data_IF_329629778943
#
_entry.id   IF_329629778943
#
_cell.length_a   1.000
_cell.length_b   1.000
_cell.length_c   1.000
_cell.angle_alpha   90.00
_cell.angle_beta   90.00
_cell.angle_gamma   90.00
#
_symmetry.space_group_name_H-M   'P 1'
#
loop_
_entity.id
_entity.type
_entity.pdbx_description
1 polymer ?
#
# COMPACT_ATOMS: atom_id res chain seq x y z
N UNK A 1 53.70 -31.54 9.39
CA UNK A 1 52.80 -31.32 7.91
C UNK A 1 51.51 -32.05 7.96
N UNK A 2 50.76 -32.34 8.45
CA UNK A 2 49.56 -33.47 8.40
C UNK A 2 48.38 -32.28 9.13
N UNK A 3 49.00 -31.67 10.44
CA UNK A 3 48.51 -30.62 11.20
C UNK A 3 48.66 -29.14 10.07
N UNK A 4 49.38 -28.86 9.54
CA UNK A 4 49.41 -27.81 8.96
C UNK A 4 48.66 -27.76 8.02
N UNK A 5 48.01 -28.99 7.39
CA UNK A 5 47.18 -29.04 6.24
C UNK A 5 45.69 -29.09 6.75
N UNK A 6 45.47 -29.71 7.58
CA UNK A 6 44.10 -30.09 8.13
C UNK A 6 43.84 -28.15 8.78
N UNK A 7 44.39 -27.74 8.84
CA UNK A 7 44.59 -26.36 9.76
C UNK A 7 44.46 -25.30 8.08
N UNK A 8 44.90 -25.62 7.47
CA UNK A 8 44.71 -24.70 6.50
C UNK A 8 43.26 -25.08 5.32
N UNK A 9 43.51 -26.50 5.02
CA UNK A 9 41.73 -26.90 5.23
C UNK A 9 40.53 -26.45 5.35
N UNK A 10 41.04 -26.75 6.96
CA UNK A 10 40.09 -26.01 7.96
C UNK A 10 38.91 -24.56 7.91
N UNK A 11 40.54 -23.59 7.26
CA UNK A 11 40.18 -21.84 7.19
C UNK A 11 39.60 -21.96 5.77
N UNK A 12 40.22 -22.76 4.63
CA UNK A 12 39.19 -22.48 3.40
C UNK A 12 37.88 -23.15 3.36
N UNK A 13 37.59 -24.29 4.32
CA UNK A 13 36.24 -24.90 4.04
C UNK A 13 35.25 -23.72 5.18
N UNK A 14 35.40 -22.91 6.10
CA UNK A 14 35.28 -21.70 6.90
C UNK A 14 34.82 -20.70 5.88
N UNK A 15 35.76 -20.23 5.29
CA UNK A 15 35.88 -19.34 4.08
C UNK A 15 34.93 -19.44 2.89
N UNK A 16 34.99 -20.68 2.27
CA UNK A 16 34.11 -20.90 1.51
C UNK A 16 32.29 -21.44 2.16
N UNK A 17 32.09 -21.44 2.93
CA UNK A 17 30.99 -21.43 3.75
C UNK A 17 30.06 -20.11 4.34
N UNK A 18 31.30 -18.83 4.62
CA UNK A 18 30.87 -18.06 5.35
C UNK A 18 31.54 -16.54 4.55
N UNK A 19 32.31 -16.42 3.74
CA UNK A 19 32.97 -15.60 2.80
C UNK A 19 31.72 -15.16 1.69
N UNK A 20 32.07 -14.10 0.77
CA UNK A 20 31.55 -12.78 0.12
C UNK A 20 30.95 -13.74 -0.35
N UNK A 21 30.54 -15.18 -1.44
CA UNK A 21 30.01 -15.78 -2.27
C UNK A 21 29.85 -17.08 -1.55
N UNK A 22 29.61 -16.93 -0.38
CA UNK A 22 29.11 -18.31 0.23
C UNK A 22 28.04 -18.86 0.88
N UNK A 23 27.35 -19.99 0.70
CA UNK A 23 25.47 -20.09 0.96
C UNK A 23 24.94 -19.63 2.16
N UNK A 24 25.45 -19.10 2.66
CA UNK A 24 24.55 -17.87 3.66
C UNK A 24 24.39 -16.70 3.82
N UNK A 25 25.41 -15.87 2.41
CA UNK A 25 24.69 -15.29 1.83
C UNK A 25 24.15 -14.96 0.99
N UNK A 26 24.08 -16.34 -0.20
CA UNK A 26 23.23 -16.68 -1.17
C UNK A 26 21.66 -16.44 -0.77
N UNK A 27 21.70 -17.20 0.85
CA UNK A 27 20.58 -17.08 1.84
C UNK A 27 19.83 -16.12 2.15
N UNK A 28 20.76 -15.65 2.41
CA UNK A 28 20.54 -13.99 3.32
C UNK A 28 19.59 -13.09 1.77
N UNK A 29 20.52 -12.76 0.82
CA UNK A 29 20.26 -12.54 -0.42
C UNK A 29 18.84 -12.51 -1.18
N UNK A 30 18.40 -14.10 -0.92
CA UNK A 30 17.37 -14.70 -1.68
C UNK A 30 16.43 -14.34 -0.45
N UNK A 31 16.69 -14.15 0.81
CA UNK A 31 15.48 -13.81 1.56
C UNK A 31 15.04 -11.85 1.27
N UNK A 32 16.28 -11.38 1.17
CA UNK A 32 15.84 -10.00 0.80
C UNK A 32 15.26 -9.82 -0.27
N UNK A 33 15.51 -10.47 -1.32
CA UNK A 33 14.91 -10.18 -2.62
C UNK A 33 13.84 -10.81 -2.36
N UNK A 34 13.16 -11.60 -1.67
CA UNK A 34 11.80 -12.40 -1.87
C UNK A 34 10.72 -10.94 -0.83
N UNK A 35 11.37 -10.73 0.26
CA UNK A 35 10.52 -9.42 1.33
C UNK A 35 10.77 -8.97 0.25
N UNK A 36 11.48 -7.70 -0.74
CA UNK A 36 11.49 -6.67 -1.47
C UNK A 36 10.44 -6.65 -2.92
N UNK A 37 10.53 -8.10 -2.91
CA UNK A 37 9.29 -8.83 -4.13
C UNK A 37 8.06 -8.28 -3.80
N UNK A 38 7.88 -8.97 -2.48
CA UNK A 38 6.62 -9.06 -1.74
C UNK A 38 6.15 -7.63 -1.55
N UNK A 39 7.40 -6.98 -1.23
CA UNK A 39 6.40 -5.41 -0.83
C UNK A 39 6.44 -4.64 -2.48
N UNK A 40 7.15 -4.92 -3.04
CA UNK A 40 6.92 -4.30 -4.84
C UNK A 40 5.15 -5.00 -5.50
N UNK A 41 5.38 -5.89 -4.75
CA UNK A 41 3.44 -6.77 -5.09
C UNK A 41 2.90 -6.05 -4.98
N UNK A 42 2.61 -5.46 -3.46
CA UNK A 42 1.67 -5.13 -1.97
C UNK A 42 1.52 -3.76 -3.18
N UNK A 43 2.26 -2.58 -3.24
CA UNK A 43 2.79 -1.57 -3.60
C UNK A 43 2.44 -1.56 -5.07
N UNK A 44 1.72 -1.93 -5.80
CA UNK A 44 1.69 -2.49 -7.62
C UNK A 44 0.43 -2.72 -7.06
N UNK A 45 -0.40 -3.55 -6.39
CA UNK A 45 -1.80 -3.95 -6.58
C UNK A 45 -2.46 -2.55 -5.82
N UNK A 46 -1.87 -1.72 -4.56
CA UNK A 46 -2.25 -0.72 -4.25
C UNK A 46 -2.83 0.55 -5.58
N UNK A 47 -1.69 0.50 -5.86
CA UNK A 47 -1.56 1.79 -7.29
C UNK A 47 -2.79 1.49 -7.80
N UNK A 48 -2.87 -0.26 -8.85
CA UNK A 48 -3.77 -0.29 -9.34
C UNK A 48 -5.56 0.40 -8.99
N UNK A 49 -5.17 -0.50 -7.42
CA UNK A 49 -6.77 0.27 -7.11
C UNK A 49 -7.06 1.64 -7.02
N UNK A 50 -5.79 2.43 -6.19
CA UNK A 50 -5.90 3.68 -6.65
C UNK A 50 -6.21 4.74 -8.34
N UNK A 51 -5.55 3.95 -8.73
CA UNK A 51 -5.68 4.39 -10.60
C UNK A 51 -7.35 4.38 -10.87
N UNK A 52 -7.47 2.69 -10.31
CA UNK A 52 -9.06 2.37 -10.77
C UNK A 52 -10.37 3.30 -9.74
N UNK A 53 -9.97 3.58 -8.83
CA UNK A 53 -10.49 4.88 -8.18
C UNK A 53 -10.34 6.08 -8.82
N UNK A 54 -9.02 6.90 -8.75
CA UNK A 54 -9.42 7.84 -9.89
C UNK A 54 -10.03 7.91 -10.66
N UNK A 55 -9.67 7.12 -11.59
CA UNK A 55 -10.45 6.54 -13.26
C UNK A 55 -12.11 7.05 -12.89
N UNK A 56 -12.86 6.38 -11.83
CA UNK A 56 -14.18 6.16 -11.76
C UNK A 56 -14.61 7.78 -11.38
N UNK A 57 -13.49 8.37 -10.29
CA UNK A 57 -14.14 9.71 -9.64
C UNK A 57 -13.94 10.72 -11.17
N UNK A 58 -13.40 10.52 -12.31
CA UNK A 58 -13.23 11.43 -13.39
C UNK A 58 -13.67 10.79 -14.09
N UNK A 59 -13.84 9.81 -15.01
CA UNK A 59 -15.04 9.22 -15.70
C UNK A 59 -16.78 9.26 -15.50
N UNK A 60 -16.89 9.01 -14.12
CA UNK A 60 -18.15 9.62 -13.03
C UNK A 60 -18.39 10.85 -13.05
N UNK A 61 -18.89 12.25 -14.03
CA UNK A 61 -19.26 13.47 -12.82
C UNK A 61 -20.70 13.30 -12.27
N UNK A 62 -21.35 12.22 -11.95
CA UNK A 62 -22.30 12.20 -10.87
C UNK A 62 -21.92 11.51 -9.85
N UNK A 63 -20.84 10.43 -9.84
CA UNK A 63 -19.69 10.12 -8.31
C UNK A 63 -19.33 11.60 -7.65
N UNK A 64 -18.83 12.99 -8.46
CA UNK A 64 -18.42 14.17 -7.91
C UNK A 64 -19.71 14.46 -7.49
N UNK A 65 -20.63 15.22 -8.76
CA UNK A 65 -21.42 15.76 -7.37
C UNK A 65 -21.93 14.92 -6.71
N UNK A 66 -22.65 13.88 -6.42
CA UNK A 66 -22.92 13.39 -5.07
C UNK A 66 -22.44 13.07 -3.84
N UNK A 67 -20.60 13.31 -4.16
CA UNK A 67 -19.86 13.63 -3.13
C UNK A 67 -20.19 15.19 -2.64
N UNK A 68 -19.94 15.86 -3.36
CA UNK A 68 -19.89 17.38 -3.50
C UNK A 68 -21.28 18.25 -2.79
N UNK A 69 -22.43 17.09 -3.12
CA UNK A 69 -23.61 17.63 -2.28
C UNK A 69 -23.42 16.88 -0.75
N UNK A 70 -23.20 16.11 -0.56
CA UNK A 70 -23.50 15.29 0.58
C UNK A 70 -21.70 16.08 1.74
N UNK A 71 -20.89 15.87 0.82
CA UNK A 71 -19.95 17.03 1.77
C UNK A 71 -19.88 17.86 2.09
N UNK A 72 -19.97 18.67 1.10
CA UNK A 72 -19.91 19.85 1.30
C UNK A 72 -20.79 20.72 1.05
N UNK A 73 -22.66 20.04 0.78
CA UNK A 73 -23.20 20.73 0.97
C UNK A 73 -23.64 21.72 -1.01
N UNK A 74 -22.81 21.32 -1.51
CA UNK A 74 -22.86 22.46 -2.81
C UNK A 74 -23.98 22.35 -3.81
N UNK A 75 -24.73 23.09 -4.24
CA UNK A 75 -26.10 22.96 -4.84
C UNK A 75 -25.50 23.69 -6.33
N UNK A 76 -25.62 23.80 -7.70
CA UNK A 76 -25.42 23.76 -9.05
C UNK A 76 -26.15 25.19 -8.92
N UNK A 77 -25.83 26.05 -9.79
CA UNK A 77 -26.81 27.30 -10.06
C UNK A 77 -28.02 27.12 -10.82
N UNK A 78 -29.21 27.62 -10.09
CA UNK A 78 -30.57 27.59 -10.44
C UNK A 78 -31.46 26.11 -9.51
N UNK A 79 -30.55 25.50 -8.66
CA UNK A 79 -31.34 24.18 -7.86
C UNK A 79 -32.28 25.07 -6.11
N UNK A 80 -33.37 24.59 -5.97
CA UNK A 80 -33.48 25.41 -4.95
C UNK A 80 -33.12 24.44 -3.38
N UNK A 81 -32.83 24.46 -2.51
CA UNK A 81 -32.57 24.09 -0.91
C UNK A 81 -34.11 24.23 -0.10
N UNK A 82 -34.43 23.54 -0.11
CA UNK A 82 -35.71 23.09 0.95
C UNK A 82 -34.56 22.69 2.39
N UNK A 83 -35.11 23.54 3.49
CA UNK A 83 -34.36 22.73 4.49
C UNK A 83 -35.58 23.53 5.50
N UNK A 84 -36.20 21.68 5.86
CA UNK A 84 -37.02 21.70 6.79
C UNK A 84 -36.80 21.68 7.84
N UNK A 85 -37.54 22.78 8.82
CA UNK A 85 -37.36 22.60 10.23
C UNK A 85 -38.32 22.62 11.13
N UNK A 86 -38.44 21.59 11.84
CA UNK A 86 -39.59 20.79 12.65
C UNK A 86 -40.52 22.24 13.64
N UNK A 87 -41.11 22.50 13.49
CA UNK A 87 -41.81 23.83 13.78
C UNK A 87 -42.29 22.76 14.90
N UNK A 88 -41.33 22.93 16.52
CA UNK A 88 -42.42 22.35 17.59
C UNK A 88 -44.07 22.46 17.18
N UNK A 89 -44.68 21.74 18.00
CA UNK A 89 -46.12 21.82 18.51
C UNK A 89 -46.39 23.60 18.89
N UNK A 90 -47.31 23.96 18.12
CA UNK A 90 -48.03 25.34 18.82
C UNK A 90 -48.77 25.13 19.85
N UNK A 91 -48.21 25.05 21.22
CA UNK A 91 -49.28 24.59 22.56
C UNK A 91 -50.38 25.32 22.23
N UNK A 92 -51.89 24.71 22.34
CA UNK A 92 -53.25 25.53 21.89
C UNK A 92 -53.25 25.82 23.92
N UNK A 93 -53.18 27.06 23.79
CA UNK A 93 -53.99 27.94 24.81
C UNK A 93 -55.09 28.31 24.47
#
# INVERSE_FOLDING_TARGET
>A
MLYIVLLVGSVLMIDALVGEKGLLAMLQARQQYRSLAGSLAEVRSENARLREQARRLREDPAAVEDLARRELGLIKPGEKLFIVKDVAPKDPR
#
